data_IF_161486070639
#
_entry.id   IF_161486070639
#
_cell.length_a   1.000
_cell.length_b   1.000
_cell.length_c   1.000
_cell.angle_alpha   90.00
_cell.angle_beta   90.00
_cell.angle_gamma   90.00
#
_symmetry.space_group_name_H-M   'P 1'
#
loop_
_entity.id
_entity.type
_entity.pdbx_description
1 polymer ?
#
# COMPACT_ATOMS: atom_id res chain seq x y z
N UNK A 1 -52.25 32.29 45.06
CA UNK A 1 -51.72 31.35 45.81
C UNK A 1 -50.89 30.87 44.58
N UNK A 2 -49.46 31.14 45.07
CA UNK A 2 -48.49 29.57 45.51
C UNK A 2 -48.08 28.93 43.94
N UNK A 3 -47.19 28.71 43.61
CA UNK A 3 -45.27 29.17 44.54
C UNK A 3 -44.71 28.39 43.02
N UNK A 4 -43.71 28.82 42.83
CA UNK A 4 -42.94 27.45 42.13
C UNK A 4 -42.61 26.54 42.17
N UNK A 5 -42.10 26.00 41.14
CA UNK A 5 -41.54 24.32 41.39
C UNK A 5 -40.45 24.70 39.96
N UNK A 6 -39.26 24.02 40.45
CA UNK A 6 -38.62 23.03 41.46
C UNK A 6 -38.53 22.00 40.79
N UNK A 7 -37.95 22.07 39.04
CA UNK A 7 -37.20 20.84 38.63
C UNK A 7 -35.66 20.87 39.35
N UNK A 8 -35.27 19.89 39.79
CA UNK A 8 -34.16 19.44 40.71
C UNK A 8 -32.98 19.24 39.94
N UNK A 9 -31.85 19.80 40.02
CA UNK A 9 -30.91 19.42 39.13
C UNK A 9 -30.16 17.97 39.73
N UNK A 10 -30.43 17.54 40.66
CA UNK A 10 -30.07 16.32 41.38
C UNK A 10 -30.54 14.96 41.12
N UNK A 11 -31.51 15.04 39.82
CA UNK A 11 -31.46 13.85 38.91
C UNK A 11 -30.29 13.45 38.03
N UNK A 12 -29.17 13.32 38.90
CA UNK A 12 -27.60 12.96 37.77
C UNK A 12 -28.33 12.11 36.85
N UNK A 13 -27.82 12.60 35.96
CA UNK A 13 -27.48 11.79 34.91
C UNK A 13 -26.33 10.21 34.91
N UNK A 14 -27.14 9.16 35.63
CA UNK A 14 -26.01 8.11 36.13
C UNK A 14 -25.36 7.59 34.47
N UNK A 15 -24.82 8.71 34.24
CA UNK A 15 -23.56 7.89 33.15
C UNK A 15 -23.00 6.62 33.69
N UNK A 16 -23.44 5.50 33.24
CA UNK A 16 -22.54 4.70 34.00
C UNK A 16 -21.16 4.87 33.30
N UNK A 17 -20.67 3.62 33.68
CA UNK A 17 -18.97 3.53 33.63
C UNK A 17 -19.33 3.15 32.54
N UNK A 18 -19.76 2.43 31.88
CA UNK A 18 -20.27 1.53 30.63
C UNK A 18 -21.17 2.54 29.04
N UNK A 19 -20.97 3.73 29.61
CA UNK A 19 -21.46 4.39 28.61
C UNK A 19 -20.62 5.81 28.51
N UNK A 20 -19.47 5.89 28.92
CA UNK A 20 -18.23 6.46 28.84
C UNK A 20 -17.51 5.61 27.91
N UNK A 21 -17.81 5.80 26.35
CA UNK A 21 -16.93 4.82 25.18
C UNK A 21 -15.51 5.63 25.05
N UNK A 22 -14.67 5.81 26.49
CA UNK A 22 -13.01 6.68 26.28
C UNK A 22 -12.76 5.93 24.54
N UNK A 23 -12.94 6.69 24.21
CA UNK A 23 -12.27 6.51 22.77
C UNK A 23 -10.91 6.96 23.76
N UNK A 24 -9.96 6.12 23.93
CA UNK A 24 -8.86 6.05 24.26
C UNK A 24 -7.61 6.69 22.95
N UNK A 25 -7.33 7.66 23.52
CA UNK A 25 -6.74 8.79 22.46
C UNK A 25 -5.77 7.57 21.86
N UNK A 26 -5.96 6.55 21.11
CA UNK A 26 -5.17 5.74 19.99
C UNK A 26 -4.51 7.49 19.37
N UNK A 27 -3.27 7.55 19.30
CA UNK A 27 -2.50 8.19 18.02
C UNK A 27 -3.55 7.93 16.97
N UNK A 28 -4.16 7.70 16.25
CA UNK A 28 -4.36 7.03 14.89
C UNK A 28 -3.37 7.69 14.06
N UNK A 29 -2.28 7.71 13.57
CA UNK A 29 -1.21 7.96 12.74
C UNK A 29 -1.59 7.55 11.46
N UNK A 30 -2.12 8.55 10.94
CA UNK A 30 -2.66 8.79 9.39
C UNK A 30 -1.62 8.10 8.71
N UNK A 31 -2.03 7.23 7.86
CA UNK A 31 -1.00 6.66 7.21
C UNK A 31 -0.42 7.31 5.46
N UNK A 32 0.14 7.58 5.07
CA UNK A 32 0.68 7.80 3.68
C UNK A 32 0.94 6.39 2.80
N UNK A 33 -0.07 6.16 2.00
CA UNK A 33 -0.26 4.53 1.68
C UNK A 33 0.16 5.00 -0.11
N UNK A 34 1.05 3.84 -0.29
CA UNK A 34 1.55 3.90 -2.04
C UNK A 34 1.45 2.85 -2.51
N UNK A 35 0.17 2.44 -3.06
CA UNK A 35 0.49 1.43 -3.87
C UNK A 35 0.85 1.47 -5.25
N UNK A 36 2.05 0.56 -5.25
CA UNK A 36 2.96 0.40 -6.79
C UNK A 36 1.87 -1.15 -7.36
N UNK A 37 1.93 -0.71 -8.86
CA UNK A 37 1.49 -1.85 -9.45
C UNK A 37 1.84 -1.89 -10.61
N UNK A 38 2.29 -3.40 -10.55
CA UNK A 38 3.16 -3.73 -11.79
C UNK A 38 2.26 -3.88 -13.25
N UNK A 39 2.34 -3.27 -14.37
CA UNK A 39 1.48 -3.19 -15.30
C UNK A 39 2.41 -3.87 -16.96
N UNK A 40 3.49 -4.47 -16.46
CA UNK A 40 4.18 -5.17 -17.48
C UNK A 40 3.77 -6.59 -18.54
N UNK A 41 4.21 -6.55 -19.68
CA UNK A 41 3.77 -7.47 -20.23
C UNK A 41 3.28 -8.60 -19.69
N UNK A 42 4.31 -9.62 -18.50
CA UNK A 42 4.26 -10.53 -17.80
C UNK A 42 2.69 -10.61 -16.80
N UNK A 43 2.38 -9.87 -16.63
CA UNK A 43 1.52 -9.33 -15.24
C UNK A 43 -0.21 -10.10 -16.42
N UNK A 44 0.36 -9.14 -17.77
CA UNK A 44 -1.16 -9.60 -18.63
C UNK A 44 -1.21 -11.20 -19.37
N UNK A 45 -0.32 -11.50 -19.96
CA UNK A 45 0.43 -12.51 -20.26
C UNK A 45 -0.38 -13.91 -19.65
N UNK A 46 -0.13 -13.60 -17.71
CA UNK A 46 -0.34 -14.53 -16.84
C UNK A 46 -1.72 -14.37 -16.30
N UNK A 47 -2.43 -13.64 -17.00
CA UNK A 47 -4.13 -13.46 -15.94
C UNK A 47 -3.44 -12.51 -14.92
N UNK A 48 -2.97 -12.13 -14.53
CA UNK A 48 -2.57 -11.49 -12.84
C UNK A 48 -3.10 -10.15 -13.25
N UNK A 49 -3.74 -9.32 -14.36
CA UNK A 49 -4.08 -8.27 -14.20
C UNK A 49 -5.43 -7.58 -14.00
N UNK A 50 -6.44 -8.86 -14.04
CA UNK A 50 -7.88 -8.23 -13.92
C UNK A 50 -8.06 -8.95 -12.10
N UNK A 51 -7.26 -9.90 -11.81
CA UNK A 51 -6.98 -9.43 -9.65
C UNK A 51 -6.56 -8.43 -9.53
N UNK A 52 -5.67 -7.95 -9.76
CA UNK A 52 -4.49 -7.01 -9.87
C UNK A 52 -5.76 -5.99 -9.56
N UNK A 53 -6.25 -5.18 -10.40
CA UNK A 53 -7.21 -4.42 -10.54
C UNK A 53 -8.34 -4.27 -9.59
N UNK A 54 -9.32 -5.68 -9.31
CA UNK A 54 -9.95 -6.08 -8.05
C UNK A 54 -9.41 -5.51 -6.79
N UNK A 55 -8.15 -6.22 -6.62
CA UNK A 55 -7.45 -5.61 -5.38
C UNK A 55 -6.63 -4.08 -5.27
N UNK A 56 -6.72 -3.22 -5.79
CA UNK A 56 -6.70 -1.79 -5.85
C UNK A 56 -7.76 -1.51 -6.03
N UNK A 57 -9.03 -1.62 -6.35
CA UNK A 57 -10.31 -1.43 -6.47
C UNK A 57 -10.68 -1.29 -4.68
N UNK A 58 -10.53 -2.99 -4.12
CA UNK A 58 -10.76 -3.08 -2.82
C UNK A 58 -10.38 -2.39 -2.06
N UNK A 59 -9.11 -1.93 -2.12
CA UNK A 59 -8.01 -1.25 -1.13
C UNK A 59 -8.26 0.12 -1.59
N UNK A 60 -8.64 0.54 -2.76
CA UNK A 60 -9.00 2.03 -2.49
C UNK A 60 -10.52 2.26 -2.01
N UNK A 61 -11.56 1.64 -1.87
CA UNK A 61 -12.48 1.44 -1.22
C UNK A 61 -12.72 1.58 0.18
N UNK A 62 -11.71 0.48 0.95
CA UNK A 62 -11.69 0.37 2.02
C UNK A 62 -10.79 1.60 2.73
N UNK A 63 -9.99 2.08 2.55
CA UNK A 63 -9.56 3.48 2.52
C UNK A 63 -10.32 4.38 2.98
N UNK A 64 -10.58 4.70 1.53
CA UNK A 64 -11.90 5.69 1.16
C UNK A 64 -13.11 5.95 2.48
N UNK A 65 -13.38 4.57 2.61
CA UNK A 65 -14.59 4.35 3.34
C UNK A 65 -14.21 4.48 5.11
N UNK A 66 -13.55 3.48 5.84
CA UNK A 66 -13.16 2.70 6.79
C UNK A 66 -11.82 3.89 7.07
N UNK A 67 -11.07 4.61 6.71
CA UNK A 67 -9.74 5.19 7.07
C UNK A 67 -9.81 6.45 6.50
N UNK A 68 -10.75 7.11 6.31
CA UNK A 68 -10.76 8.57 5.63
C UNK A 68 -9.76 9.24 6.05
N UNK A 69 -8.82 9.78 7.32
CA UNK A 69 -7.63 10.02 7.77
C UNK A 69 -6.33 9.35 6.84
N UNK A 70 -6.62 8.38 6.06
CA UNK A 70 -5.36 8.40 5.50
C UNK A 70 -5.22 8.55 3.83
N UNK A 71 -4.16 8.39 3.23
CA UNK A 71 -3.72 9.28 1.96
C UNK A 71 -3.08 8.10 1.01
N UNK A 72 -4.23 7.68 0.07
CA UNK A 72 -3.71 6.48 -1.18
C UNK A 72 -3.37 7.54 -2.19
N UNK A 73 -1.86 6.65 -2.62
CA UNK A 73 -1.60 6.87 -3.89
C UNK A 73 -1.10 5.73 -4.65
N UNK A 74 -2.15 5.59 -5.54
CA UNK A 74 -1.99 4.45 -7.09
C UNK A 74 -0.88 4.87 -7.88
N UNK A 75 0.30 4.16 -8.50
CA UNK A 75 1.58 4.22 -9.48
C UNK A 75 1.33 3.08 -9.72
N UNK A 76 1.14 3.11 -11.18
CA UNK A 76 1.64 2.02 -11.98
C UNK A 76 2.61 2.23 -12.60
N UNK A 77 3.65 1.05 -12.98
CA UNK A 77 5.04 1.07 -13.20
C UNK A 77 4.76 -0.03 -14.36
N UNK A 78 5.36 0.42 -15.83
CA UNK A 78 5.98 -0.90 -16.38
C UNK A 78 7.26 -0.49 -17.13
N UNK A 79 7.41 0.25 -18.60
CA UNK A 79 8.50 0.99 -18.92
C UNK A 79 8.73 1.87 -17.88
N UNK A 80 7.53 3.27 -18.11
CA UNK A 80 7.21 4.72 -17.22
C UNK A 80 6.40 3.73 -16.25
N UNK A 81 6.83 4.86 -14.72
CA UNK A 81 5.78 5.16 -13.92
C UNK A 81 5.06 6.07 -14.01
N UNK A 82 3.89 5.74 -13.63
CA UNK A 82 2.55 7.16 -13.50
C UNK A 82 1.67 6.85 -12.52
N UNK A 83 1.91 8.03 -11.42
CA UNK A 83 0.72 8.45 -10.63
C UNK A 83 -0.77 8.46 -11.18
N UNK A 84 -1.70 7.80 -10.59
CA UNK A 84 -2.95 7.61 -11.37
C UNK A 84 -4.48 7.41 -10.20
N UNK A 85 -5.69 7.60 -10.68
CA UNK A 85 -6.72 7.63 -10.16
C UNK A 85 -7.05 6.29 -10.23
N UNK A 86 -8.26 5.51 -9.40
CA UNK A 86 -8.71 3.92 -9.26
C UNK A 86 -9.51 3.90 -10.49
N UNK A 87 -10.10 4.99 -11.10
CA UNK A 87 -10.88 4.84 -12.53
C UNK A 87 -9.81 4.83 -13.71
N UNK A 88 -9.13 5.98 -13.30
CA UNK A 88 -7.51 5.10 -14.81
C UNK A 88 -7.16 3.91 -14.97
N UNK A 89 -6.81 3.54 -13.29
CA UNK A 89 -6.22 2.31 -13.32
C UNK A 89 -7.37 0.75 -13.67
N UNK A 90 -8.53 1.37 -13.59
CA UNK A 90 -9.67 0.12 -13.44
C UNK A 90 -9.44 0.24 -15.17
N UNK A 91 -9.64 1.34 -15.64
CA UNK A 91 -9.70 1.39 -17.24
C UNK A 91 -8.54 1.11 -18.30
N UNK A 92 -7.02 1.10 -17.46
CA UNK A 92 -6.21 0.77 -18.38
C UNK A 92 -6.41 -0.47 -19.38
N UNK A 93 -5.99 -0.57 -20.38
CA UNK A 93 -6.22 -1.25 -21.28
C UNK A 93 -4.65 -2.08 -21.30
N UNK A 94 -4.82 -3.30 -21.13
CA UNK A 94 -3.40 -4.64 -20.78
C UNK A 94 -2.64 -4.35 -21.86
N UNK A 95 -1.51 -3.13 -21.68
CA UNK A 95 -0.53 -2.98 -23.03
C UNK A 95 0.42 -3.76 -22.88
N UNK A 96 1.01 -4.17 -24.43
CA UNK A 96 1.88 -5.04 -24.07
C UNK A 96 3.28 -4.20 -23.91
N UNK A 97 3.46 -3.75 -23.33
CA UNK A 97 4.53 -2.54 -23.23
C UNK A 97 5.69 -2.99 -22.09
N UNK A 98 6.99 -3.44 -22.81
CA UNK A 98 7.66 -4.37 -21.73
C UNK A 98 8.92 -3.15 -20.82
N UNK A 99 8.73 -4.09 -19.78
CA UNK A 99 10.08 -3.12 -18.62
C UNK A 99 9.04 -3.54 -17.43
N UNK A 100 9.71 -3.28 -16.50
CA UNK A 100 9.60 -3.01 -14.54
C UNK A 100 10.22 -2.11 -14.27
N UNK A 101 9.73 -0.95 -14.39
CA UNK A 101 10.60 0.12 -13.15
C UNK A 101 10.02 0.76 -12.35
N UNK A 102 10.46 -0.50 -11.21
CA UNK A 102 10.39 -0.43 -10.36
C UNK A 102 11.15 1.10 -9.64
N UNK A 103 12.32 1.39 -9.95
CA UNK A 103 13.33 2.26 -9.49
C UNK A 103 12.34 3.92 -9.84
N UNK A 104 11.50 3.77 -10.98
CA UNK A 104 10.45 5.32 -11.02
C UNK A 104 9.44 5.03 -10.20
N UNK A 105 9.36 4.05 -10.30
CA UNK A 105 7.83 3.73 -8.75
C UNK A 105 8.17 4.53 -7.45
N UNK A 106 9.34 4.13 -7.23
CA UNK A 106 10.02 4.22 -5.73
C UNK A 106 10.37 6.11 -6.23
N UNK A 107 10.34 5.94 -7.04
CA UNK A 107 11.05 8.05 -7.03
C UNK A 107 9.28 8.45 -6.52
N UNK A 108 8.63 8.11 -7.25
CA UNK A 108 6.80 8.99 -7.22
C UNK A 108 6.82 8.57 -6.26
N UNK A 109 6.66 7.62 -5.20
CA UNK A 109 6.21 6.80 -3.90
C UNK A 109 7.47 8.15 -2.69
N UNK A 110 8.56 8.21 -3.33
CA UNK A 110 8.87 9.13 -2.08
C UNK A 110 8.54 10.38 -2.24
N UNK A 111 8.40 10.88 -3.46
CA UNK A 111 8.14 12.30 -3.71
C UNK A 111 6.41 12.50 -2.88
N UNK A 112 5.40 11.17 -2.68
CA UNK A 112 4.38 11.34 -2.06
C UNK A 112 4.11 11.86 -0.57
N UNK A 113 5.60 10.86 -0.54
CA UNK A 113 5.70 10.69 1.14
C UNK A 113 6.67 12.15 1.55
N UNK A 114 7.11 12.79 0.75
CA UNK A 114 7.37 13.86 1.01
C UNK A 114 6.30 15.20 1.34
N UNK A 115 5.42 14.39 0.46
CA UNK A 115 4.26 15.68 1.13
C UNK A 115 3.03 15.52 2.17
N UNK A 116 3.85 14.41 2.52
CA UNK A 116 2.71 13.66 3.69
C UNK A 116 4.07 13.18 5.01
N UNK A 117 4.47 13.96 5.20
CA UNK A 117 5.29 14.13 6.80
C UNK A 117 5.55 13.80 7.94
N UNK A 118 4.30 14.06 8.26
CA UNK A 118 3.13 13.98 9.45
C UNK A 118 2.78 12.59 9.48
N UNK A 119 2.44 11.73 8.41
CA UNK A 119 2.11 10.36 8.21
C UNK A 119 3.05 9.52 8.27
N UNK A 120 2.38 8.00 8.81
CA UNK A 120 3.09 7.09 8.69
C UNK A 120 3.56 6.77 7.06
N UNK A 121 4.64 6.37 6.54
CA UNK A 121 4.83 5.89 5.17
C UNK A 121 4.55 4.65 4.93
N UNK A 122 3.59 3.88 4.01
CA UNK A 122 3.23 2.88 3.85
C UNK A 122 3.61 2.33 2.47
N UNK A 123 4.53 1.31 2.08
CA UNK A 123 4.74 1.11 0.41
C UNK A 123 4.03 -0.46 0.21
N UNK A 124 3.03 -0.51 -0.62
CA UNK A 124 2.64 -1.66 -0.82
C UNK A 124 3.29 -1.90 -2.43
N UNK A 125 3.73 -3.02 -2.79
CA UNK A 125 4.50 -3.31 -4.03
C UNK A 125 3.96 -4.66 -4.45
N UNK A 126 3.35 -4.59 -5.92
CA UNK A 126 2.35 -5.66 -6.17
C UNK A 126 3.50 -5.97 -7.74
N UNK A 127 3.76 -6.99 -8.07
CA UNK A 127 5.21 -7.75 -9.40
C UNK A 127 5.35 -8.68 -9.25
N UNK A 128 5.37 -9.11 -10.35
CA UNK A 128 5.08 -10.27 -11.54
C UNK A 128 7.09 -10.83 -11.76
N UNK A 129 7.95 -9.64 -10.93
CA UNK A 129 9.61 -9.61 -12.37
C UNK A 129 9.92 -8.71 -11.45
N UNK A 130 11.46 -8.88 -11.74
CA UNK A 130 12.58 -8.12 -11.62
C UNK A 130 12.82 -6.85 -11.93
N UNK A 131 13.28 -5.54 -11.61
CA UNK A 131 13.33 -4.13 -11.95
C UNK A 131 14.21 -4.30 -13.27
N UNK A 132 13.62 -4.55 -14.27
CA UNK A 132 14.17 -4.37 -15.98
C UNK A 132 14.63 -3.24 -16.43
N UNK A 133 14.16 -2.09 -16.13
CA UNK A 133 14.13 -0.78 -16.26
C UNK A 133 14.08 0.61 -15.23
N UNK A 134 14.86 1.48 -15.74
CA UNK A 134 14.95 2.52 -14.55
C UNK A 134 14.78 4.30 -15.53
N UNK A 135 14.66 4.83 -15.10
CA UNK A 135 14.84 6.21 -15.23
C UNK A 135 15.84 6.77 -15.55
N UNK A 136 16.28 7.64 -16.64
CA UNK A 136 17.33 8.32 -16.72
C UNK A 136 17.21 9.80 -16.05
N UNK A 137 18.26 10.12 -15.86
CA UNK A 137 18.31 11.66 -15.28
C UNK A 137 17.84 12.91 -16.48
N UNK A 138 18.25 12.37 -17.99
CA UNK A 138 17.07 13.21 -18.47
C UNK A 138 15.99 12.89 -18.91
N UNK A 139 15.20 11.92 -18.12
CA UNK A 139 13.55 11.47 -18.11
C UNK A 139 13.20 10.50 -18.91
N UNK A 140 13.80 9.75 -20.08
CA UNK A 140 14.05 8.89 -20.57
C UNK A 140 14.45 7.21 -19.99
N UNK A 141 13.80 6.65 -20.22
CA UNK A 141 14.15 4.84 -19.66
C UNK A 141 14.74 4.24 -20.53
N UNK A 142 15.94 3.40 -19.31
CA UNK A 142 16.89 2.93 -19.81
C UNK A 142 15.69 1.21 -19.49
N UNK A 143 16.18 0.38 -20.14
CA UNK A 143 15.11 -1.03 -20.77
C UNK A 143 16.40 -1.82 -20.87
N UNK A 144 16.45 -3.16 -20.51
CA UNK A 144 17.49 -4.41 -20.82
C UNK A 144 16.55 -5.89 -19.89
N UNK A 145 16.70 -6.62 -21.13
CA UNK A 145 16.47 -7.98 -20.23
C UNK A 145 17.76 -8.74 -20.04
N UNK A 146 18.12 -9.71 -19.54
CA UNK A 146 18.08 -9.60 -17.99
C UNK A 146 18.29 -8.48 -17.49
N UNK A 147 17.97 -8.02 -15.98
CA UNK A 147 17.84 -6.45 -15.86
C UNK A 147 19.49 -6.37 -15.73
N UNK A 148 20.10 -5.00 -15.91
CA UNK A 148 20.76 -4.11 -16.04
C UNK A 148 21.63 -4.49 -14.68
N UNK A 149 22.60 -4.37 -14.04
CA UNK A 149 23.22 -4.54 -12.35
C UNK A 149 23.03 -2.73 -11.73
N UNK A 150 22.86 -2.02 -12.85
CA UNK A 150 22.71 -0.23 -12.64
C UNK A 150 21.30 -0.45 -12.71
N UNK A 151 20.31 -0.68 -12.94
CA UNK A 151 18.44 -0.64 -12.53
C UNK A 151 18.57 -1.45 -11.25
N UNK A 152 18.99 -2.69 -11.20
CA UNK A 152 19.09 -3.06 -9.71
C UNK A 152 20.37 -2.28 -8.60
N UNK A 153 20.84 -1.19 -8.95
CA UNK A 153 21.82 -0.61 -7.91
C UNK A 153 21.00 0.43 -7.97
N UNK A 154 20.20 1.31 -8.20
CA UNK A 154 19.12 2.17 -8.37
C UNK A 154 17.71 2.43 -7.27
N UNK A 155 17.70 0.40 -8.11
CA UNK A 155 16.16 -0.14 -7.35
C UNK A 155 16.39 -0.12 -5.91
N UNK A 156 17.61 -1.00 -5.25
CA UNK A 156 17.93 -0.58 -4.35
C UNK A 156 18.41 0.28 -3.35
N UNK A 157 18.77 1.36 -4.27
CA UNK A 157 19.15 2.52 -3.24
C UNK A 157 18.20 3.40 -3.39
N UNK A 158 16.90 3.31 -4.05
CA UNK A 158 15.48 4.16 -3.92
C UNK A 158 14.98 3.48 -2.43
N UNK A 159 15.16 2.31 -2.39
CA UNK A 159 14.13 1.16 -1.80
C UNK A 159 15.27 1.49 0.04
N UNK A 160 16.49 1.26 -0.41
CA UNK A 160 16.94 1.95 0.97
C UNK A 160 16.54 2.89 1.63
N UNK A 161 16.64 4.66 0.97
CA UNK A 161 16.15 5.45 1.13
C UNK A 161 15.20 5.63 1.37
N UNK A 162 13.95 4.92 1.62
CA UNK A 162 12.38 4.61 1.77
C UNK A 162 12.46 4.02 2.99
N UNK A 163 13.37 3.06 3.22
CA UNK A 163 13.27 1.96 4.73
C UNK A 163 14.08 2.77 5.31
N UNK A 164 15.22 3.49 5.14
CA UNK A 164 16.00 4.79 6.70
C UNK A 164 14.76 5.86 7.01
N UNK A 165 13.80 5.93 5.98
CA UNK A 165 12.41 7.27 5.96
C UNK A 165 11.92 6.17 6.94
N UNK A 166 12.24 4.81 7.23
CA UNK A 166 10.90 4.63 8.41
C UNK A 166 9.77 3.92 7.42
N UNK A 167 9.90 3.98 6.06
CA UNK A 167 8.35 3.41 5.23
C UNK A 167 8.21 1.88 5.41
N UNK A 168 6.94 1.90 5.54
CA UNK A 168 6.61 0.24 6.26
C UNK A 168 6.43 -0.31 4.71
N UNK A 169 7.51 -1.35 4.17
CA UNK A 169 7.63 -1.84 3.07
C UNK A 169 6.77 -3.11 2.85
N UNK A 170 5.79 -3.91 1.91
CA UNK A 170 5.39 -5.18 1.77
C UNK A 170 5.69 -5.34 0.06
N UNK A 171 5.96 -6.60 0.08
CA UNK A 171 6.14 -6.77 -1.41
C UNK A 171 4.85 -8.11 -2.06
N UNK A 172 4.33 -7.71 -2.39
CA UNK A 172 3.20 -8.65 -3.05
C UNK A 172 3.52 -9.71 -4.48
N UNK A 173 4.74 -10.74 -4.13
CA UNK A 173 4.77 -11.25 -5.23
C UNK A 173 4.15 -12.13 -5.82
N UNK A 174 3.69 -11.70 -7.22
CA UNK A 174 3.31 -13.06 -7.80
C UNK A 174 3.67 -14.04 -8.63
N UNK A 175 3.30 -15.33 -9.09
CA UNK A 175 4.11 -16.30 -9.53
C UNK A 175 4.84 -16.86 -8.54
N UNK A 176 5.36 -17.63 -9.18
CA UNK A 176 6.27 -19.03 -8.81
C UNK A 176 7.76 -18.81 -8.81
N UNK A 177 8.56 -18.44 -9.34
CA UNK A 177 9.45 -18.14 -9.88
C UNK A 177 10.77 -18.13 -9.05
N UNK A 178 11.55 -19.24 -8.28
CA UNK A 178 12.28 -18.88 -7.49
C UNK A 178 13.29 -18.17 -7.46
N UNK A 179 13.88 -17.85 -8.61
CA UNK A 179 14.56 -16.73 -8.60
C UNK A 179 14.29 -14.97 -8.42
N UNK A 180 13.18 -14.75 -9.15
CA UNK A 180 12.09 -14.05 -7.81
C UNK A 180 11.85 -13.84 -6.82
N UNK A 181 11.87 -14.81 -6.46
CA UNK A 181 11.61 -15.03 -5.12
C UNK A 181 12.58 -14.71 -4.17
N UNK A 182 14.21 -15.36 -4.46
CA UNK A 182 15.17 -14.91 -3.71
C UNK A 182 15.79 -13.64 -3.51
N UNK A 183 15.06 -12.87 -5.21
CA UNK A 183 15.30 -11.09 -5.09
C UNK A 183 14.77 -10.56 -4.15
N UNK A 184 13.54 -10.79 -4.57
CA UNK A 184 12.11 -9.85 -3.51
C UNK A 184 12.54 -10.38 -2.13
N UNK A 185 13.13 -11.61 -1.27
CA UNK A 185 13.34 -11.37 -0.16
C UNK A 185 14.46 -10.64 0.15
N UNK A 186 15.72 -10.50 -0.74
CA UNK A 186 16.69 -9.85 -0.61
C UNK A 186 16.59 -7.84 -0.72
N UNK A 187 15.57 -8.02 -0.86
CA UNK A 187 14.90 -6.21 -1.12
C UNK A 187 14.07 -6.14 -0.05
N UNK A 188 13.08 -6.80 0.38
CA UNK A 188 12.56 -6.84 1.90
C UNK A 188 13.44 -6.85 3.37
N UNK A 189 14.62 -8.09 2.99
CA UNK A 189 15.52 -7.91 4.20
C UNK A 189 16.01 -6.57 4.21
N UNK A 190 16.14 -5.99 3.06
CA UNK A 190 17.04 -4.33 3.32
C UNK A 190 16.43 -3.46 4.48
N UNK A 191 15.02 -3.81 4.18
CA UNK A 191 13.90 -2.42 4.58
C UNK A 191 13.38 -3.16 5.72
N UNK A 192 13.57 -4.07 6.47
CA UNK A 192 13.17 -4.66 7.60
C UNK A 192 11.39 -4.64 7.21
N UNK A 193 11.24 -5.13 5.43
CA UNK A 193 10.24 -5.35 4.90
C UNK A 193 9.47 -6.46 5.01
N UNK A 194 8.24 -6.96 4.46
CA UNK A 194 7.63 -8.27 3.98
C UNK A 194 7.58 -8.65 2.68
N UNK A 195 7.51 -9.99 3.03
CA UNK A 195 7.07 -10.39 1.34
C UNK A 195 5.74 -11.52 1.62
N UNK A 196 4.57 -11.39 0.74
CA UNK A 196 3.58 -12.36 0.64
C UNK A 196 3.62 -12.55 -0.57
N UNK A 197 3.40 -13.87 -0.72
CA UNK A 197 3.28 -14.71 -1.87
C UNK A 197 1.37 -15.23 -2.61
N UNK A 198 0.68 -14.39 -2.71
CA UNK A 198 -0.87 -15.11 -2.68
C UNK A 198 -0.84 -15.45 -4.21
N UNK A 199 -1.63 -16.56 -4.04
CA UNK A 199 -2.49 -17.24 -5.60
C UNK A 199 -2.81 -15.11 -5.98
N UNK A 200 -3.46 -15.34 -7.20
CA UNK A 200 -4.23 -14.20 -8.27
C UNK A 200 -5.44 -13.79 -7.42
N UNK A 201 -6.46 -15.12 -6.60
CA UNK A 201 -7.35 -14.74 -6.63
C UNK A 201 -7.57 -14.28 -5.23
N UNK A 202 -6.31 -14.72 -4.36
CA UNK A 202 -6.27 -14.04 -2.97
C UNK A 202 -5.42 -12.81 -2.78
N UNK A 203 -4.85 -12.30 -3.71
CA UNK A 203 -4.54 -11.21 -3.81
C UNK A 203 -4.93 -10.18 -3.29
N UNK A 204 -6.43 -10.01 -3.62
CA UNK A 204 -6.82 -8.78 -2.66
C UNK A 204 -7.21 -8.82 -0.77
N UNK A 205 -7.21 -9.95 -0.60
CA UNK A 205 -7.49 -10.56 0.88
C UNK A 205 -6.12 -10.23 1.30
N UNK A 206 -4.82 -10.60 0.63
CA UNK A 206 -3.56 -10.07 1.31
C UNK A 206 -2.86 -9.00 1.20
N UNK A 207 -3.62 -8.16 0.43
CA UNK A 207 -3.25 -6.51 0.43
C UNK A 207 -4.20 -6.38 1.55
N UNK A 208 -5.14 -6.27 1.67
CA UNK A 208 -5.98 -5.76 2.52
C UNK A 208 -5.34 -6.18 4.03
N UNK A 209 -5.26 -7.56 4.38
CA UNK A 209 -5.01 -7.88 5.65
C UNK A 209 -3.62 -7.62 5.70
N UNK A 210 -2.47 -7.25 5.02
CA UNK A 210 -1.41 -6.39 4.83
C UNK A 210 -1.30 -4.84 5.50
N UNK A 211 -2.66 -4.16 4.67
CA UNK A 211 -2.87 -2.85 5.26
C UNK A 211 -3.19 -2.74 6.91
N UNK A 212 -4.24 -3.30 7.15
CA UNK A 212 -4.86 -3.54 8.17
C UNK A 212 -4.04 -3.77 9.45
N UNK A 213 -2.48 -4.92 9.42
CA UNK A 213 -1.87 -4.68 10.26
C UNK A 213 -0.95 -3.82 10.33
N UNK A 214 -1.03 -3.20 9.63
CA UNK A 214 0.22 -2.13 9.59
C UNK A 214 -0.69 -1.25 10.01
N UNK A 215 -2.07 -1.03 9.93
CA UNK A 215 -2.77 0.34 11.01
C UNK A 215 -3.12 0.22 12.32
N UNK A 216 -3.31 -1.93 12.58
CA UNK A 216 -3.44 -2.14 14.27
C UNK A 216 -1.77 -2.48 14.62
N UNK A 217 -0.91 -1.76 14.47
CA UNK A 217 0.29 -2.30 15.45
C UNK A 217 0.35 -1.99 16.65
N UNK A 218 -0.33 -2.69 17.43
CA UNK A 218 -0.49 -2.28 19.07
C UNK A 218 -1.92 -3.60 19.36
N UNK A 219 -2.47 -3.94 18.53
CA UNK A 219 -3.36 -5.16 18.93
C UNK A 219 -2.82 -7.03 18.13
N UNK A 220 -2.98 -7.92 18.54
CA UNK A 220 -3.37 -9.13 18.09
C UNK A 220 -4.86 -9.01 16.62
N UNK A 221 -4.39 -9.27 15.45
CA UNK A 221 -5.51 -8.72 14.25
C UNK A 221 -6.01 -10.38 14.75
N UNK A 222 -7.37 -10.29 15.10
CA UNK A 222 -8.02 -11.31 15.48
C UNK A 222 -9.41 -11.59 14.42
N UNK A 223 -10.07 -12.39 13.49
CA UNK A 223 -10.76 -13.06 12.66
C UNK A 223 -11.97 -12.35 13.13
N UNK A 224 -12.35 -12.01 14.42
CA UNK A 224 -13.49 -11.68 15.24
C UNK A 224 -14.11 -10.82 14.48
N UNK A 225 -13.08 -9.83 14.44
CA UNK A 225 -13.95 -7.90 13.92
C UNK A 225 -14.49 -8.24 12.57
N UNK A 226 -14.59 -9.33 11.82
CA UNK A 226 -15.26 -9.02 10.74
C UNK A 226 -16.69 -9.48 10.38
N UNK A 227 -17.04 -10.50 11.91
CA UNK A 227 -18.27 -11.27 11.90
C UNK A 227 -19.17 -10.43 12.50
N UNK A 228 -19.38 -9.03 12.73
CA UNK A 228 -20.43 -8.84 13.61
C UNK A 228 -20.44 -7.35 12.70
#
# INVERSE_FOLDING_TARGET
>A
RTAADGGDPARGLRLGVDDIEVSETEAHTQAAVVLLVDISFSMAAEGRWVPMKRMALSLHHLISTRFRGDRLQMIAFGRYARSMDIGELTALPSRREQGTNLHHGLLLAKRFFRQHPAMQPVLLVVTDGEPTAHLLPEGETWFTYPPDPETIRLTVTELDRLGRAGTQVTFFRLGRDPGLERFVQKMARRVDGRVVAPDAGDLGAAVVGEYLRVHFRGRPFDDADWAS
#
